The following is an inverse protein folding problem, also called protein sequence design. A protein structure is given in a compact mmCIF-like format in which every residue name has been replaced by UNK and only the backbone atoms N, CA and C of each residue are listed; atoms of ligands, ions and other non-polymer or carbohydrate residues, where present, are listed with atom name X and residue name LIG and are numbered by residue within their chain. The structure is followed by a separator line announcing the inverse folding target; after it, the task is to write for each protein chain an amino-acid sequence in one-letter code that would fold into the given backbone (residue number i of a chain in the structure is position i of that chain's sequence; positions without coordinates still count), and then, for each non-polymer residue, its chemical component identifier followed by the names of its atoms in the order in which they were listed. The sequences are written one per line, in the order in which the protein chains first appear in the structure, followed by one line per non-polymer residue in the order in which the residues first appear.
data_IF_206614347554
#
_entry.id   IF_206614347554
#
_cell.length_a   1.000
_cell.length_b   1.000
_cell.length_c   1.000
_cell.angle_alpha   90.00
_cell.angle_beta   90.00
_cell.angle_gamma   90.00
#
_symmetry.space_group_name_H-M   'P 1'
#
loop_
_entity.id
_entity.type
_entity.pdbx_description
1 polymer ?
#
# COMPACT_ATOMS: atom_id res chain seq x y z
N UNK A 1 8.28 -2.48 -8.09
CA UNK A 1 7.30 -1.19 -8.11
C UNK A 1 7.86 -0.02 -7.25
N UNK A 2 7.60 1.05 -7.72
CA UNK A 2 8.23 2.29 -7.09
C UNK A 2 7.10 2.60 -5.96
N UNK A 3 7.57 3.42 -4.67
CA UNK A 3 6.74 3.85 -3.62
C UNK A 3 5.33 4.71 -4.86
N UNK A 4 5.80 5.54 -5.85
CA UNK A 4 5.22 6.46 -6.42
C UNK A 4 3.91 5.53 -7.23
N UNK A 5 4.19 4.71 -7.72
CA UNK A 5 3.15 3.47 -8.56
C UNK A 5 2.58 2.74 -7.58
N UNK A 6 3.13 2.50 -6.31
CA UNK A 6 2.18 2.01 -5.42
C UNK A 6 1.09 2.90 -4.80
N UNK A 7 1.77 4.13 -4.70
CA UNK A 7 0.40 5.48 -3.99
C UNK A 7 -0.41 5.35 -5.31
N UNK A 8 -0.40 5.32 -6.43
CA UNK A 8 -1.33 5.59 -7.26
C UNK A 8 -2.17 4.08 -7.55
N UNK A 9 -1.61 3.18 -7.57
CA UNK A 9 -2.58 1.73 -7.40
C UNK A 9 -3.38 1.56 -5.98
N UNK A 10 -3.11 2.52 -4.96
CA UNK A 10 -4.01 2.30 -3.58
C UNK A 10 -4.90 4.07 -3.61
N UNK A 11 -4.70 4.69 -4.61
CA UNK A 11 -5.29 6.12 -4.77
C UNK A 11 -5.39 6.98 -3.83
N UNK A 12 -3.88 6.75 -3.19
CA UNK A 12 -3.49 7.66 -2.14
C UNK A 12 -2.38 8.87 -2.19
N UNK A 13 -2.67 10.52 -1.12
CA UNK A 13 -1.31 11.48 -1.64
C UNK A 13 -0.30 10.91 -1.50
N UNK A 14 0.64 11.89 -2.05
CA UNK A 14 1.73 11.91 -1.40
C UNK A 14 2.36 11.52 -0.11
N UNK A 15 1.16 12.52 0.40
CA UNK A 15 1.82 12.75 1.80
C UNK A 15 1.04 12.04 3.02
N UNK A 16 0.27 10.32 2.35
CA UNK A 16 -0.86 9.93 2.93
C UNK A 16 -0.28 9.51 4.12
N UNK A 17 -0.44 9.52 5.30
CA UNK A 17 -0.03 8.59 6.84
C UNK A 17 -0.47 7.03 6.56
N UNK A 18 0.72 5.78 7.03
CA UNK A 18 0.41 4.88 6.87
C UNK A 18 -1.11 4.06 7.46
N UNK A 19 -2.09 4.61 8.28
CA UNK A 19 -2.98 4.44 8.52
C UNK A 19 -4.06 5.04 7.51
N UNK A 20 -3.82 6.00 6.60
CA UNK A 20 -4.92 6.20 5.15
C UNK A 20 -4.33 4.80 4.20
N UNK A 21 -3.23 4.48 4.32
CA UNK A 21 -2.94 3.16 3.48
C UNK A 21 -3.32 2.53 3.71
N UNK A 22 -2.83 1.73 4.87
CA UNK A 22 -4.12 0.30 5.70
C UNK A 22 -5.50 0.55 5.28
N UNK A 23 -6.00 1.45 5.33
CA UNK A 23 -7.73 1.69 5.01
C UNK A 23 -7.83 1.71 3.56
N UNK A 24 -7.55 2.12 2.44
CA UNK A 24 -7.12 1.94 1.26
C UNK A 24 -6.91 0.79 1.14
N UNK A 25 -6.10 -0.04 1.61
CA UNK A 25 -5.44 -1.06 0.77
C UNK A 25 -6.57 -2.15 1.84
N UNK A 26 -7.28 -2.11 3.00
CA UNK A 26 -8.31 -3.17 3.14
C UNK A 26 -9.68 -2.87 2.15
N UNK A 27 -9.86 -1.72 1.74
CA UNK A 27 -11.16 -1.10 1.15
C UNK A 27 -10.68 -1.86 -0.55
N UNK A 28 -9.72 -1.66 -0.85
CA UNK A 28 -9.68 -2.23 -2.48
C UNK A 28 -9.56 -3.53 -2.37
N UNK A 29 -9.02 -4.48 -1.26
CA UNK A 29 -8.30 -6.11 -1.23
C UNK A 29 -9.78 -6.60 -0.93
N UNK A 30 -10.85 -6.07 -0.09
CA UNK A 30 -11.85 -6.62 -0.08
C UNK A 30 -12.91 -6.59 -1.57
N UNK A 31 -12.71 -5.57 -1.68
CA UNK A 31 -13.68 -5.01 -3.33
C UNK A 31 -13.01 -5.91 -4.17
N UNK A 32 -11.67 -5.93 -3.99
CA UNK A 32 -11.35 -6.88 -5.35
C UNK A 32 -10.89 -8.26 -5.23
N UNK A 33 -11.55 -8.83 -3.76
CA UNK A 33 -11.95 -9.79 -3.35
C UNK A 33 -13.45 -10.61 -3.87
N UNK A 34 -14.62 -9.74 -3.87
CA UNK A 34 -15.30 -9.91 -4.36
C UNK A 34 -16.04 -9.88 -6.32
N UNK A 35 -15.32 -8.92 -6.47
CA UNK A 35 -15.59 -8.27 -8.08
C UNK A 35 -14.82 -8.02 -8.51
N UNK A 36 -13.71 -8.53 -8.53
CA UNK A 36 -11.90 -8.18 -9.23
C UNK A 36 -11.65 -9.27 -9.45
N UNK A 37 -10.25 -9.52 -9.72
CA UNK A 37 -9.36 -10.23 -10.46
C UNK A 37 -8.35 -10.34 -10.04
N UNK A 38 -7.50 -11.80 -9.45
CA UNK A 38 -6.49 -12.29 -9.41
C UNK A 38 -5.27 -11.24 -9.23
N UNK A 39 -5.72 -10.86 -10.21
CA UNK A 39 -4.58 -9.81 -10.45
C UNK A 39 -4.47 -8.46 -9.81
N UNK A 40 -5.55 -7.76 -10.02
CA UNK A 40 -6.02 -6.74 -9.64
C UNK A 40 -5.56 -7.05 -7.97
N UNK A 41 -5.58 -7.94 -7.23
CA UNK A 41 -6.05 -8.26 -5.71
C UNK A 41 -3.97 -8.51 -6.02
N UNK A 42 -3.56 -8.92 -6.31
CA UNK A 42 -2.00 -9.26 -6.59
C UNK A 42 -1.59 -7.29 -6.36
N UNK A 43 -1.81 -6.94 -7.11
CA UNK A 43 -1.25 -5.39 -7.46
C UNK A 43 -1.47 -4.62 -6.35
N UNK A 44 -2.98 -4.67 -5.72
CA UNK A 44 -3.00 -4.02 -4.61
C UNK A 44 -2.24 -4.39 -3.67
N UNK A 45 -1.91 -5.73 -3.64
CA UNK A 45 -1.24 -6.25 -2.12
C UNK A 45 0.27 -5.87 -2.15
N UNK A 46 0.29 -5.95 -3.80
CA UNK A 46 2.30 -5.32 -3.85
C UNK A 46 2.08 -3.94 -3.58
N UNK A 47 1.54 -3.60 -3.80
CA UNK A 47 1.57 -1.76 -3.25
C UNK A 47 1.76 -2.01 -2.05
N UNK A 48 0.85 -2.78 -1.32
CA UNK A 48 0.92 -2.54 -0.11
C UNK A 48 2.47 -2.77 0.75
N UNK A 49 2.83 -3.93 0.31
CA UNK A 49 4.34 -4.16 0.51
C UNK A 49 5.31 -3.50 0.59
N UNK A 50 4.90 -2.54 -0.71
CA UNK A 50 6.06 -1.56 -1.26
C UNK A 50 5.82 -0.17 -0.53
N UNK A 51 4.88 0.01 0.08
CA UNK A 51 4.70 1.26 0.89
C UNK A 51 5.28 1.09 2.41
N UNK A 52 4.82 -0.63 2.92
CA UNK A 52 5.17 -1.33 4.19
C UNK A 52 7.11 -0.98 4.27
N UNK A 53 7.13 -1.30 2.82
CA UNK A 53 8.79 -1.52 3.54
C UNK A 53 9.21 0.09 3.61
N UNK A 54 8.95 1.14 3.00
CA UNK A 54 9.18 2.09 3.46
C UNK A 54 8.54 2.97 4.60
N UNK A 55 7.58 2.86 5.42
CA UNK A 55 6.80 3.03 6.14
C UNK A 55 7.82 2.13 7.60
N UNK A 56 7.83 1.38 7.63
CA UNK A 56 8.70 0.28 8.31
C UNK A 56 10.34 0.63 8.34
N UNK A 57 10.88 1.07 7.59
CA UNK A 57 12.24 1.62 7.28
C UNK A 57 12.69 2.73 8.04
N UNK A 58 11.18 3.38 8.15
CA UNK A 58 11.32 5.57 9.00
C UNK A 58 11.00 4.92 10.59
N UNK A 59 10.66 2.97 10.55
CA UNK A 59 10.50 3.31 12.23
C UNK A 59 11.28 2.15 13.04
N UNK A 60 12.67 2.29 12.42
CA UNK A 60 13.57 2.22 12.51
C UNK A 60 14.71 2.95 13.30
N UNK A 61 14.91 4.19 14.78
CA UNK A 61 15.66 4.32 15.21
C UNK A 61 17.15 4.01 15.24
N UNK A 62 17.79 3.30 14.48
CA UNK A 62 18.95 3.15 14.24
C UNK A 62 20.19 3.98 14.45
N UNK A 63 20.33 4.51 15.56
CA UNK A 63 21.34 5.74 16.00
C UNK A 63 23.03 4.91 15.98
N UNK A 64 23.76 5.71 15.51
CA UNK A 64 24.97 4.94 15.71
C UNK A 64 26.01 5.03 14.65
#
# INVERSE_FOLDING_TARGET
MTEQEARQILGLPENAKWEEVLERYDTLFQRNAKNGSFYLQSKVHRAKECLEATYRGEESPGTG
#
